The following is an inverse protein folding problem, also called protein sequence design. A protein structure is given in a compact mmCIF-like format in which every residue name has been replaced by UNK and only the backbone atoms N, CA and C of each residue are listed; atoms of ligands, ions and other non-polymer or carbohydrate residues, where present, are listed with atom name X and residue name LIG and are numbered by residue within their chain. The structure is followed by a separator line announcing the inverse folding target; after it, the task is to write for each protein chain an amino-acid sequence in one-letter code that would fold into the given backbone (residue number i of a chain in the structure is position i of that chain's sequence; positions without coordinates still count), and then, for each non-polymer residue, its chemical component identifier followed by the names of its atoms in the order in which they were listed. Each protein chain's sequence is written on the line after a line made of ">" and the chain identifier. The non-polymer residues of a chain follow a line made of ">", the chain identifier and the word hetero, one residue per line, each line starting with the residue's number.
data_IF_978305322526
#
_entry.id   IF_978305322526
#
_cell.length_a   1.000
_cell.length_b   1.000
_cell.length_c   1.000
_cell.angle_alpha   90.00
_cell.angle_beta   90.00
_cell.angle_gamma   90.00
#
_symmetry.space_group_name_H-M   'P 1'
#
loop_
_entity.id
_entity.type
_entity.pdbx_description
1 polymer ?
#
# COMPACT_ATOMS: atom_id res chain seq x y z
N UNK A 1 -7.47 -4.30 -64.96
CA UNK A 1 -6.20 -4.96 -65.61
C UNK A 1 -5.98 -5.53 -64.37
N UNK A 2 -6.06 -6.97 -63.81
CA UNK A 2 -5.94 -7.92 -63.06
C UNK A 2 -4.38 -8.13 -62.95
N UNK A 3 -3.32 -7.48 -61.91
CA UNK A 3 -1.31 -7.85 -61.74
C UNK A 3 -1.60 -9.07 -62.03
N UNK A 4 -0.43 -9.41 -62.59
CA UNK A 4 -0.01 -10.65 -63.50
C UNK A 4 1.16 -11.17 -62.09
N UNK A 5 0.31 -12.04 -61.27
CA UNK A 5 1.32 -12.73 -60.17
C UNK A 5 2.20 -13.88 -61.11
N UNK A 6 3.66 -13.49 -60.13
CA UNK A 6 4.21 -14.44 -60.85
C UNK A 6 4.07 -16.07 -61.26
N UNK A 7 4.86 -17.17 -62.08
CA UNK A 7 4.33 -18.38 -62.36
C UNK A 7 4.02 -19.10 -60.95
N UNK A 8 5.18 -19.15 -60.20
CA UNK A 8 4.11 -19.27 -58.53
C UNK A 8 3.21 -18.85 -58.02
N UNK A 9 2.66 -17.65 -58.45
CA UNK A 9 1.59 -17.54 -58.18
C UNK A 9 0.70 -17.82 -58.18
N UNK A 10 0.23 -18.03 -59.67
CA UNK A 10 -0.50 -18.55 -60.61
C UNK A 10 -1.34 -19.91 -59.90
N UNK A 11 0.37 -20.24 -60.22
CA UNK A 11 -0.03 -22.12 -59.25
C UNK A 11 -0.43 -22.40 -58.14
N UNK A 12 -0.14 -21.42 -57.05
CA UNK A 12 -1.01 -21.10 -55.83
C UNK A 12 -2.50 -20.74 -55.80
N UNK A 13 -2.40 -19.83 -56.69
CA UNK A 13 -4.09 -19.58 -56.86
C UNK A 13 -5.03 -20.80 -57.01
N UNK A 14 -4.28 -21.60 -58.25
CA UNK A 14 -5.28 -22.29 -58.80
C UNK A 14 -5.09 -23.41 -58.06
N UNK A 15 -4.14 -23.69 -57.33
CA UNK A 15 -4.34 -24.81 -56.26
C UNK A 15 -4.84 -24.09 -55.09
N UNK A 16 -5.29 -23.40 -54.58
CA UNK A 16 -5.92 -22.57 -53.40
C UNK A 16 -8.07 -22.83 -53.92
N UNK A 17 -7.81 -22.08 -55.47
CA UNK A 17 -8.82 -22.33 -55.85
C UNK A 17 -9.88 -23.43 -55.79
N UNK A 18 -8.82 -24.34 -56.44
CA UNK A 18 -9.15 -26.16 -56.75
C UNK A 18 -9.83 -26.49 -55.61
N UNK A 19 -8.96 -26.30 -54.33
CA UNK A 19 -8.83 -26.76 -52.90
C UNK A 19 -10.19 -26.49 -52.47
N UNK A 20 -10.32 -24.99 -52.34
CA UNK A 20 -11.67 -24.44 -52.00
C UNK A 20 -12.86 -24.98 -52.87
N UNK A 21 -12.88 -24.72 -54.19
CA UNK A 21 -13.82 -25.41 -55.26
C UNK A 21 -14.14 -26.79 -54.61
N UNK A 22 -13.12 -27.82 -54.52
CA UNK A 22 -13.69 -29.15 -54.11
C UNK A 22 -13.96 -28.73 -52.67
N UNK A 23 -13.31 -28.82 -51.54
CA UNK A 23 -13.97 -28.30 -50.15
C UNK A 23 -15.60 -27.46 -50.38
N UNK A 24 -15.73 -27.15 -51.00
CA UNK A 24 -17.32 -26.02 -51.30
C UNK A 24 -17.99 -26.94 -51.91
N UNK A 25 -17.78 -27.92 -52.36
CA UNK A 25 -18.69 -28.76 -53.32
C UNK A 25 -18.57 -29.86 -52.41
N UNK A 26 -17.39 -30.67 -51.69
CA UNK A 26 -17.96 -31.48 -50.02
C UNK A 26 -18.84 -31.11 -49.74
N UNK A 27 -18.62 -29.48 -48.72
CA UNK A 27 -19.60 -28.72 -48.12
C UNK A 27 -21.15 -28.53 -48.21
N UNK A 28 -21.52 -28.87 -49.63
CA UNK A 28 -22.58 -28.31 -50.26
C UNK A 28 -23.39 -29.77 -50.33
N UNK A 29 -22.37 -30.77 -50.85
CA UNK A 29 -23.38 -32.50 -50.84
C UNK A 29 -23.57 -32.87 -49.49
N UNK A 30 -23.00 -32.53 -48.32
CA UNK A 30 -23.32 -32.92 -47.01
C UNK A 30 -22.99 -31.99 -45.83
N UNK A 31 -24.17 -30.86 -46.10
CA UNK A 31 -24.03 -29.69 -44.98
C UNK A 31 -24.32 -30.67 -43.30
N UNK A 32 -25.21 -31.15 -43.03
CA UNK A 32 -25.90 -32.14 -42.14
C UNK A 32 -24.31 -31.78 -41.10
N UNK A 33 -23.52 -32.60 -41.87
CA UNK A 33 -22.26 -34.04 -41.29
C UNK A 33 -21.30 -32.17 -40.71
N UNK A 34 -21.52 -31.68 -41.78
CA UNK A 34 -20.32 -30.45 -40.97
C UNK A 34 -20.74 -29.47 -40.24
N UNK A 35 -22.21 -29.32 -40.29
CA UNK A 35 -22.91 -28.88 -39.01
C UNK A 35 -22.54 -29.47 -37.96
N UNK A 36 -23.17 -30.33 -37.83
CA UNK A 36 -22.47 -31.33 -36.94
C UNK A 36 -21.05 -31.13 -36.34
N UNK A 37 -20.15 -31.72 -37.11
CA UNK A 37 -19.41 -31.44 -36.52
C UNK A 37 -18.15 -30.40 -36.40
N UNK A 38 -18.57 -28.98 -37.33
CA UNK A 38 -18.56 -28.42 -36.56
C UNK A 38 -19.10 -27.61 -34.96
N UNK A 39 -20.05 -28.17 -34.49
CA UNK A 39 -21.06 -27.85 -33.04
C UNK A 39 -19.83 -29.00 -32.41
N UNK A 40 -19.62 -30.12 -32.81
CA UNK A 40 -18.84 -31.16 -31.92
C UNK A 40 -17.74 -30.58 -31.33
N UNK A 41 -17.15 -29.76 -32.25
CA UNK A 41 -15.85 -28.90 -32.19
C UNK A 41 -15.74 -27.55 -30.89
N UNK A 42 -16.92 -27.17 -31.91
CA UNK A 42 -17.52 -26.01 -30.26
C UNK A 42 -17.81 -26.53 -29.00
N UNK A 43 -18.62 -27.95 -28.89
CA UNK A 43 -18.92 -28.17 -27.42
C UNK A 43 -17.39 -28.67 -27.10
N UNK A 44 -16.87 -29.51 -27.94
CA UNK A 44 -15.19 -29.90 -27.25
C UNK A 44 -14.29 -28.88 -27.15
N UNK A 45 -14.07 -27.58 -27.46
CA UNK A 45 -13.51 -26.62 -26.75
C UNK A 45 -13.90 -25.53 -25.58
N UNK A 46 -15.34 -25.61 -25.81
CA UNK A 46 -16.29 -25.21 -24.30
C UNK A 46 -15.53 -24.99 -23.08
N UNK A 47 -15.46 -26.56 -22.46
CA UNK A 47 -14.69 -26.65 -21.34
C UNK A 47 -13.41 -26.36 -20.65
N UNK A 48 -12.80 -26.18 -21.96
CA UNK A 48 -11.69 -25.43 -21.67
C UNK A 48 -11.22 -23.51 -21.51
N UNK A 49 -12.69 -23.22 -21.65
CA UNK A 49 -12.93 -21.81 -21.02
C UNK A 49 -12.94 -21.84 -19.71
N UNK A 50 -13.57 -22.93 -19.23
CA UNK A 50 -13.23 -22.89 -17.54
C UNK A 50 -12.37 -23.06 -16.78
N UNK A 51 -11.23 -23.15 -17.46
CA UNK A 51 -9.77 -23.64 -17.21
C UNK A 51 -9.39 -22.13 -17.67
N UNK A 52 -9.45 -21.19 -17.69
CA UNK A 52 -8.78 -19.64 -18.18
C UNK A 52 -9.03 -18.77 -16.62
N UNK A 53 -7.63 -18.68 -16.50
CA UNK A 53 -7.54 -18.12 -15.10
C UNK A 53 -7.24 -16.48 -15.84
N UNK A 54 -8.01 -16.27 -14.91
CA UNK A 54 -8.11 -14.10 -14.95
C UNK A 54 -6.68 -14.04 -13.70
N UNK A 55 -5.79 -13.30 -14.66
CA UNK A 55 -4.84 -12.24 -13.59
C UNK A 55 -5.39 -11.23 -12.84
N UNK A 56 -5.38 -10.76 -11.98
CA UNK A 56 -6.48 -9.54 -11.63
C UNK A 56 -4.82 -8.61 -10.71
N UNK A 57 -3.70 -9.66 -10.58
CA UNK A 57 -2.31 -8.23 -10.34
C UNK A 57 -2.09 -7.52 -11.66
N UNK A 58 -2.51 -6.03 -11.43
CA UNK A 58 -1.82 -5.30 -11.86
C UNK A 58 -0.28 -4.98 -12.40
N UNK A 59 0.56 -5.36 -10.95
CA UNK A 59 1.93 -5.25 -11.40
C UNK A 59 2.38 -6.47 -12.51
N UNK A 60 1.53 -7.86 -12.76
CA UNK A 60 1.38 -7.89 -13.73
C UNK A 60 0.97 -7.89 -15.11
N UNK A 61 -0.62 -7.09 -15.11
CA UNK A 61 -0.57 -6.78 -16.45
C UNK A 61 -0.22 -5.60 -16.94
N UNK A 62 0.53 -4.49 -16.37
CA UNK A 62 1.07 -3.40 -16.18
C UNK A 62 2.15 -3.19 -16.52
N UNK A 63 3.24 -4.12 -15.95
CA UNK A 63 4.88 -4.17 -15.94
C UNK A 63 4.99 -5.77 -16.55
N UNK A 64 6.05 -4.99 -18.06
CA UNK A 64 6.66 -5.82 -19.19
C UNK A 64 7.40 -7.04 -18.61
N UNK A 65 7.50 -8.11 -18.68
CA UNK A 65 8.42 -8.91 -18.25
C UNK A 65 9.86 -8.74 -18.00
N UNK A 66 10.20 -7.76 -19.42
CA UNK A 66 11.78 -7.31 -19.28
C UNK A 66 12.17 -5.84 -18.90
N UNK A 67 10.72 -5.54 -18.11
CA UNK A 67 10.85 -4.02 -17.43
C UNK A 67 12.29 -3.91 -16.10
N UNK A 68 12.98 -2.97 -16.12
CA UNK A 68 13.94 -2.76 -15.25
C UNK A 68 13.70 -3.10 -13.75
N UNK A 69 12.32 -1.84 -13.62
CA UNK A 69 11.26 -1.74 -12.61
C UNK A 69 10.80 -2.87 -11.55
N UNK A 70 10.32 -3.70 -12.94
CA UNK A 70 9.97 -5.22 -12.08
C UNK A 70 11.61 -6.12 -11.38
N UNK A 71 12.48 -5.79 -11.88
CA UNK A 71 14.17 -6.51 -11.55
C UNK A 71 14.56 -5.88 -10.25
N UNK A 72 14.04 -4.92 -9.85
CA UNK A 72 13.87 -4.14 -8.83
C UNK A 72 13.57 -4.04 -7.76
N UNK A 73 12.31 -4.11 -8.47
CA UNK A 73 10.64 -4.83 -7.21
C UNK A 73 10.96 -5.91 -6.65
N UNK A 74 11.19 -7.32 -7.43
CA UNK A 74 11.35 -8.68 -7.16
C UNK A 74 12.80 -9.10 -6.26
N UNK A 75 13.91 -8.02 -6.30
CA UNK A 75 14.82 -7.76 -5.64
C UNK A 75 14.26 -7.19 -4.24
N UNK A 76 13.85 -6.11 -4.45
CA UNK A 76 13.45 -6.09 -3.17
C UNK A 76 12.65 -6.51 -2.22
N UNK A 77 11.65 -7.35 -2.81
CA UNK A 77 11.50 -8.31 -2.10
C UNK A 77 12.10 -9.82 -1.91
N UNK A 78 12.63 -9.73 -2.41
CA UNK A 78 13.65 -10.38 -2.23
C UNK A 78 14.84 -10.17 -0.56
N UNK A 79 15.17 -8.85 -0.76
CA UNK A 79 16.05 -8.30 0.10
C UNK A 79 15.04 -8.09 1.67
N UNK A 80 13.58 -7.74 1.26
CA UNK A 80 12.74 -7.79 2.71
C UNK A 80 12.66 -9.08 3.18
N UNK A 81 12.49 -10.54 2.50
CA UNK A 81 12.12 -11.72 2.74
C UNK A 81 14.23 -12.29 4.05
N UNK A 82 14.86 -11.15 3.66
CA UNK A 82 16.04 -11.69 4.58
C UNK A 82 15.66 -11.57 5.44
N UNK A 83 15.81 -11.86 6.74
CA UNK A 83 16.44 -11.77 7.85
C UNK A 83 17.08 -10.49 8.45
N UNK A 84 16.45 -9.32 8.98
CA UNK A 84 17.54 -8.35 9.30
C UNK A 84 18.36 -9.05 10.24
N UNK A 85 19.88 -9.30 9.75
CA UNK A 85 20.70 -10.30 10.50
C UNK A 85 20.72 -9.49 11.88
N UNK A 86 20.79 -10.66 13.14
CA UNK A 86 20.94 -10.30 14.53
C UNK A 86 22.35 -9.57 14.44
N UNK A 87 22.55 -8.44 14.57
CA UNK A 87 23.84 -7.57 14.63
C UNK A 87 24.11 -7.50 16.34
N UNK A 88 23.20 -7.65 17.21
CA UNK A 88 22.75 -8.46 18.87
C UNK A 88 23.41 -9.44 18.97
N UNK A 89 24.74 -10.48 18.47
CA UNK A 89 24.90 -11.68 19.32
C UNK A 89 24.25 -11.57 20.75
N UNK A 90 23.91 -11.96 21.18
CA UNK A 90 23.26 -12.53 22.46
C UNK A 90 22.06 -12.35 22.89
N UNK A 91 20.94 -12.84 22.76
CA UNK A 91 19.70 -12.64 23.74
C UNK A 91 18.63 -13.71 23.55
N UNK A 92 18.79 -15.03 24.28
CA UNK A 92 17.92 -15.71 23.86
C UNK A 92 16.68 -15.32 24.12
N UNK A 93 16.05 -15.38 22.84
CA UNK A 93 14.64 -15.57 22.53
C UNK A 93 13.90 -16.20 23.12
N UNK A 94 13.06 -15.95 24.14
CA UNK A 94 11.68 -16.73 24.72
C UNK A 94 11.12 -16.69 23.62
N UNK A 95 11.07 -18.22 22.78
CA UNK A 95 9.83 -18.00 21.86
C UNK A 95 8.18 -18.24 22.43
N UNK A 96 8.00 -17.12 22.15
CA UNK A 96 6.62 -16.74 22.64
C UNK A 96 5.89 -17.16 21.04
N UNK A 97 4.63 -18.09 21.63
CA UNK A 97 4.01 -18.67 20.54
C UNK A 97 3.76 -18.31 18.84
N UNK A 98 4.79 -18.81 17.80
CA UNK A 98 4.62 -17.90 16.72
C UNK A 98 2.76 -18.29 15.92
N UNK A 99 2.26 -17.04 16.16
CA UNK A 99 0.81 -17.38 15.68
C UNK A 99 0.95 -18.05 14.20
N UNK A 100 0.09 -18.28 13.49
CA UNK A 100 0.34 -19.40 12.54
C UNK A 100 -0.03 -18.54 11.42
N UNK A 101 -0.48 -17.01 11.67
CA UNK A 101 -0.93 -16.22 10.68
C UNK A 101 0.31 -15.22 10.20
N UNK A 102 0.51 -14.92 8.93
CA UNK A 102 1.54 -13.16 9.18
C UNK A 102 1.45 -12.68 9.57
N UNK A 103 1.95 -11.88 10.61
CA UNK A 103 1.68 -10.51 11.05
C UNK A 103 1.89 -9.24 9.86
N UNK A 104 0.78 -8.85 10.20
CA UNK A 104 0.57 -7.47 9.18
C UNK A 104 0.67 -6.40 9.95
N UNK A 105 1.78 -5.25 9.53
CA UNK A 105 1.70 -3.77 10.17
C UNK A 105 1.02 -2.92 9.29
N UNK A 106 0.86 -1.95 10.22
CA UNK A 106 -0.23 -0.70 9.60
C UNK A 106 -0.12 0.44 10.37
N UNK A 107 -0.26 1.44 10.03
CA UNK A 107 -0.19 2.65 11.03
C UNK A 107 -1.59 3.33 10.78
N UNK A 108 -2.23 3.59 11.99
CA UNK A 108 -3.25 4.44 12.31
C UNK A 108 -3.15 6.13 12.46
N UNK A 109 -3.52 6.94 11.00
CA UNK A 109 -3.36 8.23 10.83
C UNK A 109 -4.78 8.92 11.34
N UNK A 110 -4.32 9.91 12.07
CA UNK A 110 -5.75 10.95 12.15
C UNK A 110 -5.40 12.45 11.80
N UNK A 111 -5.68 12.73 11.22
CA UNK A 111 -5.21 14.13 10.18
C UNK A 111 -6.18 15.26 11.14
N UNK A 112 -5.91 16.10 11.44
CA UNK A 112 -6.16 17.23 12.31
C UNK A 112 -6.11 18.57 11.15
N UNK A 113 -6.98 18.93 10.70
CA UNK A 113 -7.31 20.15 9.65
C UNK A 113 -8.16 20.99 10.95
N UNK A 114 -7.91 22.38 10.57
CA UNK A 114 -8.80 23.24 11.79
C UNK A 114 -9.83 24.31 10.16
N UNK A 115 -10.54 24.74 10.53
CA UNK A 115 -11.49 25.50 9.98
C UNK A 115 -10.78 26.51 8.95
N UNK A 116 -11.49 26.51 7.71
CA UNK A 116 -10.41 27.53 6.84
C UNK A 116 -8.89 27.44 6.59
N UNK A 117 -8.27 26.37 7.14
CA UNK A 117 -6.94 26.22 6.84
C UNK A 117 -5.80 26.77 7.81
N UNK A 118 -6.29 27.47 8.71
CA UNK A 118 -5.74 28.37 9.73
C UNK A 118 -4.35 27.77 10.49
N UNK A 119 -3.40 28.67 11.01
CA UNK A 119 -2.07 27.79 11.57
C UNK A 119 -2.63 26.59 12.85
N UNK A 120 -1.64 25.93 12.49
CA UNK A 120 -2.01 24.83 14.14
C UNK A 120 -1.19 24.21 14.55
N UNK A 121 -0.10 25.27 14.19
CA UNK A 121 1.32 25.70 15.21
C UNK A 121 0.82 26.74 16.20
N UNK A 122 0.09 26.11 16.73
CA UNK A 122 -0.50 26.80 18.26
C UNK A 122 -0.12 25.99 19.60
N UNK A 123 0.96 26.62 20.25
CA UNK A 123 1.11 25.70 22.03
C UNK A 123 -0.43 25.25 22.04
N UNK A 124 -1.59 26.13 22.39
CA UNK A 124 -2.90 25.16 22.90
C UNK A 124 -3.40 23.93 22.06
N UNK A 125 -3.23 24.62 20.81
CA UNK A 125 -3.24 23.44 19.92
C UNK A 125 -2.34 22.44 20.02
N UNK A 126 -1.60 22.16 20.09
CA UNK A 126 -0.22 21.37 19.95
C UNK A 126 -0.25 20.87 21.64
N UNK A 127 -0.68 21.43 22.53
CA UNK A 127 -0.85 20.58 24.01
C UNK A 127 -2.23 19.32 24.24
N UNK A 128 -3.00 20.64 23.34
CA UNK A 128 -4.79 19.86 23.21
C UNK A 128 -4.60 17.98 22.62
N UNK A 129 -3.38 18.19 21.56
CA UNK A 129 -3.40 16.96 20.55
C UNK A 129 -2.40 16.16 21.31
N UNK A 130 -1.83 16.87 21.90
CA UNK A 130 -0.86 15.91 22.63
C UNK A 130 -1.12 15.00 23.82
N UNK A 131 -2.11 15.81 24.06
CA UNK A 131 -3.01 15.37 25.02
C UNK A 131 -3.96 14.00 25.13
N UNK A 132 -4.70 14.50 23.47
CA UNK A 132 -5.33 13.53 23.21
C UNK A 132 -4.86 12.10 23.30
N UNK A 133 -3.41 12.27 22.06
CA UNK A 133 -2.57 11.24 21.85
C UNK A 133 -2.46 10.33 23.11
N UNK A 134 -2.14 11.12 24.57
CA UNK A 134 -1.94 9.99 25.79
C UNK A 134 -3.51 9.43 26.13
N UNK A 135 -4.63 10.30 25.55
CA UNK A 135 -5.59 9.68 25.74
C UNK A 135 -6.16 8.26 25.24
N UNK A 136 -5.76 8.21 24.03
CA UNK A 136 -6.42 7.46 23.18
C UNK A 136 -5.87 5.95 23.65
N UNK A 137 -3.87 6.02 23.95
CA UNK A 137 -3.97 4.89 24.60
C UNK A 137 -4.29 3.98 25.56
N UNK A 138 -5.69 4.93 26.09
CA UNK A 138 -5.88 4.31 27.64
C UNK A 138 -7.57 3.94 26.56
N UNK A 139 -8.15 3.85 25.45
CA UNK A 139 -9.02 3.42 24.58
C UNK A 139 -9.61 2.10 25.03
N UNK A 140 -10.45 1.63 25.41
CA UNK A 140 -10.83 0.28 25.24
C UNK A 140 -12.34 0.38 23.76
N UNK A 141 -12.41 -0.92 23.73
CA UNK A 141 -13.67 -1.25 22.77
C UNK A 141 -13.79 -2.98 23.36
N UNK A 142 -15.48 -2.79 23.63
CA UNK A 142 -15.77 -4.05 24.10
C UNK A 142 -16.49 -4.67 22.15
N UNK A 143 -16.14 -5.88 21.87
CA UNK A 143 -16.34 -6.68 21.01
C UNK A 143 -16.35 -8.06 20.98
N UNK A 144 -17.59 -8.43 20.72
CA UNK A 144 -17.76 -10.26 21.18
C UNK A 144 -17.67 -10.67 22.33
N UNK A 145 -17.59 -9.88 23.69
CA UNK A 145 -17.91 -10.22 24.86
C UNK A 145 -16.11 -9.90 25.07
N UNK A 146 -15.30 -9.47 24.48
CA UNK A 146 -13.66 -9.16 24.98
C UNK A 146 -13.68 -7.65 25.08
N UNK A 147 -13.15 -7.40 26.32
CA UNK A 147 -12.25 -5.88 25.76
C UNK A 147 -11.36 -5.84 25.01
N UNK A 148 -10.86 -4.99 24.04
CA UNK A 148 -9.59 -4.99 23.62
C UNK A 148 -9.29 -3.17 23.56
N UNK A 149 -7.81 -3.66 23.91
CA UNK A 149 -6.79 -2.02 24.11
C UNK A 149 -6.06 -1.55 22.94
N UNK A 150 -5.58 -0.90 22.60
CA UNK A 150 -4.64 -0.14 21.82
C UNK A 150 -3.69 -0.97 22.28
N UNK A 151 -3.04 -1.40 23.76
CA UNK A 151 -2.06 -2.10 24.01
C UNK A 151 -1.96 -3.52 23.60
N UNK A 152 -3.18 -3.90 22.97
CA UNK A 152 -3.63 -5.60 22.25
C UNK A 152 -2.42 -5.53 21.08
N UNK A 153 -3.12 -4.50 20.19
CA UNK A 153 -2.75 -4.25 18.75
C UNK A 153 -1.38 -3.02 18.37
N UNK A 154 -0.74 -2.07 19.00
CA UNK A 154 0.31 -1.44 18.89
C UNK A 154 1.43 -2.21 19.00
N UNK A 155 2.47 -1.78 18.04
CA UNK A 155 3.90 -1.64 17.95
C UNK A 155 4.78 -1.64 19.01
N UNK A 156 5.06 -2.86 19.84
CA UNK A 156 6.57 -2.24 21.13
C UNK A 156 7.95 -2.45 20.40
N UNK A 157 8.03 -1.69 20.50
CA UNK A 157 9.81 -1.77 20.58
C UNK A 157 10.83 -2.40 21.48
N UNK A 158 11.34 -3.60 20.90
CA UNK A 158 12.06 -4.35 21.47
C UNK A 158 11.58 -5.11 22.74
N UNK A 159 11.71 -5.22 24.26
CA UNK A 159 11.24 -5.76 25.23
C UNK A 159 10.11 -5.16 25.88
N UNK A 160 10.45 -3.51 25.90
CA UNK A 160 9.45 -3.09 25.90
C UNK A 160 7.44 -3.67 26.15
N UNK A 161 7.37 -4.00 27.77
CA UNK A 161 5.52 -4.78 28.00
C UNK A 161 4.56 -3.88 27.52
N UNK A 162 4.73 -2.50 27.24
CA UNK A 162 3.61 -1.31 27.01
C UNK A 162 4.11 -0.84 25.54
N UNK A 163 2.93 -0.27 25.35
CA UNK A 163 2.99 0.41 23.78
C UNK A 163 3.83 1.82 24.19
N UNK A 164 4.77 2.64 23.67
CA UNK A 164 4.77 3.63 23.43
C UNK A 164 4.12 4.97 22.54
N UNK A 165 4.26 5.77 22.88
CA UNK A 165 3.22 7.06 22.51
C UNK A 165 4.60 8.13 21.61
N UNK A 166 6.10 7.80 20.93
CA UNK A 166 7.05 8.09 20.77
C UNK A 166 6.95 8.65 19.59
N UNK A 167 5.96 8.34 18.59
CA UNK A 167 5.56 9.22 17.44
C UNK A 167 5.05 10.09 17.35
N UNK A 168 4.18 10.28 18.48
CA UNK A 168 3.74 11.75 18.59
C UNK A 168 4.43 12.64 19.69
N UNK A 169 5.65 12.22 20.35
CA UNK A 169 6.31 13.31 21.20
C UNK A 169 6.70 14.45 20.49
N UNK A 170 6.91 14.45 19.21
CA UNK A 170 7.15 15.49 18.74
C UNK A 170 6.21 16.91 18.80
N UNK A 171 4.85 16.71 19.13
CA UNK A 171 3.61 17.92 19.22
C UNK A 171 4.00 18.05 20.73
N UNK A 172 4.48 17.45 21.74
CA UNK A 172 5.01 18.25 23.09
C UNK A 172 6.19 19.15 23.10
N UNK A 173 7.41 18.68 21.94
CA UNK A 173 8.32 19.42 21.74
C UNK A 173 8.46 20.88 20.55
N UNK A 174 7.20 20.82 20.23
CA UNK A 174 6.47 21.73 19.25
C UNK A 174 5.78 22.82 20.10
N UNK A 175 4.93 22.34 20.99
CA UNK A 175 4.39 23.03 22.42
C UNK A 175 5.38 23.84 22.75
N UNK A 176 6.51 23.41 23.27
CA UNK A 176 7.38 24.37 24.27
C UNK A 176 8.21 25.45 22.96
N UNK A 177 8.36 24.63 21.33
CA UNK A 177 8.73 26.58 20.67
C UNK A 177 8.32 27.08 20.61
N UNK A 178 6.29 26.96 20.49
CA UNK A 178 5.43 27.96 20.08
C UNK A 178 5.04 28.35 21.49
N UNK A 179 4.93 28.46 22.45
CA UNK A 179 4.84 28.73 23.85
C UNK A 179 4.61 30.32 23.84
N UNK A 180 6.41 30.48 23.78
CA UNK A 180 7.32 31.37 24.02
C UNK A 180 7.96 32.22 22.89
N UNK A 181 7.75 33.29 22.39
CA UNK A 181 8.87 33.81 21.24
C UNK A 181 9.78 33.56 21.90
N UNK A 182 10.84 33.54 23.25
CA UNK A 182 11.88 32.90 23.59
C UNK A 182 12.50 31.44 23.09
N UNK A 183 10.97 30.70 23.02
CA UNK A 183 11.28 28.88 22.65
C UNK A 183 11.62 28.82 21.17
N UNK A 184 11.11 30.34 20.34
CA UNK A 184 11.23 29.95 18.94
C UNK A 184 13.12 30.18 19.13
N UNK A 185 13.87 30.99 19.72
CA UNK A 185 15.06 31.38 19.87
C UNK A 185 16.21 30.36 20.31
N UNK A 186 15.43 29.44 20.92
CA UNK A 186 16.15 28.12 21.79
C UNK A 186 17.61 27.31 20.53
N UNK A 187 18.29 27.27 20.88
CA UNK A 187 19.48 26.68 19.75
C UNK A 187 19.45 25.22 20.12
N UNK A 188 18.88 24.24 21.15
CA UNK A 188 18.83 23.65 21.17
C UNK A 188 17.25 22.66 20.70
N UNK A 189 16.66 23.31 20.20
CA UNK A 189 14.87 22.80 19.45
C UNK A 189 14.58 24.01 18.11
N UNK A 190 14.58 23.03 17.34
CA UNK A 190 14.94 23.86 16.16
C UNK A 190 13.50 23.36 15.37
N UNK A 191 12.45 23.93 14.53
CA UNK A 191 11.60 23.52 14.01
C UNK A 191 12.12 23.83 12.33
N UNK A 192 12.34 22.57 11.46
CA UNK A 192 12.72 23.38 10.13
C UNK A 192 12.47 22.20 9.45
N UNK A 193 11.60 22.94 7.87
CA UNK A 193 11.40 21.59 7.24
C UNK A 193 12.06 20.92 6.35
N UNK A 194 12.26 19.06 6.32
CA UNK A 194 11.11 18.39 6.63
C UNK A 194 11.90 17.81 8.14
N UNK A 195 12.53 18.70 9.01
CA UNK A 195 13.36 17.64 10.66
C UNK A 195 13.00 18.69 11.55
N UNK A 196 12.36 17.96 12.52
CA UNK A 196 12.82 18.48 13.58
C UNK A 196 13.93 18.32 14.80
N UNK A 197 14.89 19.46 14.46
CA UNK A 197 15.99 19.33 15.38
C UNK A 197 15.81 19.44 17.24
N UNK A 198 16.25 18.37 17.87
CA UNK A 198 15.99 17.88 19.34
C UNK A 198 17.98 17.87 19.52
N UNK A 199 18.64 18.45 20.26
CA UNK A 199 19.48 18.71 20.69
C UNK A 199 20.72 18.47 19.79
N UNK A 200 20.40 19.19 18.48
CA UNK A 200 21.42 18.23 17.20
C UNK A 200 21.06 17.38 16.37
N UNK A 201 20.16 16.22 17.40
CA UNK A 201 19.80 15.37 16.75
C UNK A 201 18.21 15.38 15.40
N UNK A 202 18.58 15.14 14.00
CA UNK A 202 17.26 15.30 13.55
C UNK A 202 16.18 14.25 13.78
N UNK A 203 15.07 14.38 13.71
CA UNK A 203 13.67 13.83 13.33
C UNK A 203 13.08 13.89 12.37
N UNK A 204 12.79 13.39 11.31
CA UNK A 204 12.35 13.57 10.02
C UNK A 204 10.46 13.76 10.84
N UNK A 205 9.84 15.12 10.48
CA UNK A 205 8.57 15.32 10.21
C UNK A 205 7.92 15.73 9.13
N UNK A 206 8.48 14.94 8.03
CA UNK A 206 7.99 15.67 6.93
C UNK A 206 6.41 14.50 6.35
N UNK A 207 6.68 13.28 7.61
CA UNK A 207 5.20 12.59 7.13
C UNK A 207 4.30 13.09 8.52
N UNK A 208 4.40 14.33 9.19
CA UNK A 208 3.61 14.61 10.25
C UNK A 208 3.10 15.82 10.18
N UNK A 209 3.68 17.06 9.22
CA UNK A 209 3.61 18.29 9.11
C UNK A 209 3.34 18.80 7.58
N UNK A 210 1.66 19.01 7.35
CA UNK A 210 1.34 19.22 5.69
C UNK A 210 0.92 20.54 5.89
N UNK A 211 1.30 21.24 4.45
CA UNK A 211 0.79 22.59 3.81
C UNK A 211 1.61 23.73 4.67
N UNK A 212 3.38 23.88 5.06
CA UNK A 212 3.70 24.33 5.69
C UNK A 212 4.49 25.77 5.15
N UNK A 213 4.26 26.45 5.93
CA UNK A 213 4.74 27.97 5.92
C UNK A 213 5.94 28.03 6.59
N UNK A 214 6.96 28.29 5.25
CA UNK A 214 8.38 28.66 6.08
C UNK A 214 8.95 30.23 5.71
N UNK A 215 10.30 30.09 6.22
CA UNK A 215 10.65 31.50 6.41
C UNK A 215 12.19 31.43 6.45
N UNK A 216 13.31 32.67 6.00
CA UNK A 216 14.39 32.31 6.29
C UNK A 216 15.38 31.39 5.12
N UNK A 217 16.55 31.68 5.45
CA UNK A 217 17.11 30.45 4.58
C UNK A 217 17.49 28.93 5.03
N UNK A 218 17.14 28.97 6.45
CA UNK A 218 17.09 27.64 7.46
C UNK A 218 15.79 26.91 7.23
N UNK A 219 14.81 27.35 6.48
CA UNK A 219 13.64 27.24 5.79
C UNK A 219 12.66 26.76 7.52
N UNK A 220 12.51 27.40 8.48
CA UNK A 220 12.08 27.67 9.51
C UNK A 220 10.53 27.56 9.53
N UNK A 221 9.76 26.63 10.40
CA UNK A 221 8.89 26.43 10.04
C UNK A 221 8.15 27.31 10.93
N UNK A 222 7.35 28.18 10.14
CA UNK A 222 6.18 29.60 10.89
C UNK A 222 4.95 28.72 11.54
N UNK A 223 4.41 27.70 10.13
CA UNK A 223 2.95 27.37 10.45
C UNK A 223 2.97 26.41 9.82
N UNK A 224 2.04 25.55 9.63
CA UNK A 224 1.15 24.19 9.35
C UNK A 224 -0.35 24.48 9.18
N UNK A 225 -0.99 24.37 8.04
CA UNK A 225 -2.42 23.47 7.78
C UNK A 225 -2.74 22.17 8.01
N UNK A 226 -2.24 21.64 8.00
CA UNK A 226 -2.54 20.05 8.86
C UNK A 226 -1.57 19.61 9.24
N UNK A 227 -1.94 18.82 10.11
CA UNK A 227 -1.01 17.91 11.36
C UNK A 227 -1.46 16.05 11.47
N UNK A 228 -0.77 15.45 10.90
CA UNK A 228 -1.16 14.04 11.48
C UNK A 228 -0.24 13.57 12.34
N UNK A 229 -0.65 12.35 13.22
CA UNK A 229 -1.08 11.70 14.59
C UNK A 229 -1.28 10.47 14.03
N UNK A 230 -0.16 9.90 14.43
CA UNK A 230 0.29 8.62 13.76
C UNK A 230 0.86 7.56 15.01
N UNK A 231 -0.23 6.63 15.33
CA UNK A 231 0.02 5.12 15.86
C UNK A 231 0.44 3.75 15.04
N UNK A 232 1.52 3.16 15.58
CA UNK A 232 1.80 1.77 14.72
C UNK A 232 0.80 0.72 15.02
N UNK A 233 0.22 -0.13 14.60
CA UNK A 233 -0.46 -1.29 14.45
C UNK A 233 0.29 -2.55 14.06
N UNK A 234 -0.21 -3.57 14.87
CA UNK A 234 -0.21 -5.02 14.60
C UNK A 234 -1.11 -6.09 14.68
N UNK A 235 -1.15 -6.71 13.51
CA UNK A 235 -2.42 -7.78 13.75
C UNK A 235 -2.02 -8.59 12.85
N UNK A 236 -2.74 -9.72 12.76
CA UNK A 236 -2.86 -10.81 12.38
C UNK A 236 -3.84 -10.69 11.52
N UNK A 237 -2.74 -11.23 10.06
CA UNK A 237 -3.67 -11.31 8.76
C UNK A 237 -4.92 -12.62 8.77
N UNK A 238 -5.72 -12.52 9.43
CA UNK A 238 -6.51 -13.29 9.34
C UNK A 238 -7.55 -12.88 7.86
N UNK A 239 -8.18 -13.91 7.14
CA UNK A 239 -9.38 -14.15 6.18
C UNK A 239 -10.36 -13.08 6.70
N UNK A 240 -10.91 -12.74 7.32
CA UNK A 240 -12.27 -11.53 7.93
C UNK A 240 -11.23 -10.46 8.05
N UNK A 241 -9.81 -10.05 8.39
CA UNK A 241 -9.44 -9.14 8.43
C UNK A 241 -8.99 -8.18 7.00
N UNK A 242 -9.10 -9.52 6.02
CA UNK A 242 -9.28 -8.77 4.10
C UNK A 242 -10.36 -8.21 3.58
N UNK A 243 -11.71 -9.04 4.58
CA UNK A 243 -12.62 -8.28 4.39
C UNK A 243 -12.76 -6.64 5.35
N UNK A 244 -12.46 -6.53 5.94
CA UNK A 244 -12.42 -5.56 6.79
C UNK A 244 -12.41 -4.54 6.10
N UNK A 245 -11.40 -4.07 5.45
CA UNK A 245 -10.27 -3.07 4.44
C UNK A 245 -11.25 -2.62 3.12
N UNK A 246 -12.31 -3.68 3.09
CA UNK A 246 -13.17 -3.55 2.05
C UNK A 246 -14.64 -3.34 2.18
N UNK A 247 -14.97 -2.59 3.53
CA UNK A 247 -15.83 -1.77 4.17
C UNK A 247 -15.28 -0.23 4.15
N UNK A 248 -15.97 0.55 2.96
CA UNK A 248 -17.37 0.90 2.96
C UNK A 248 -18.13 0.84 1.97
N UNK A 249 -19.26 -0.14 1.80
CA UNK A 249 -20.35 0.12 0.96
C UNK A 249 -21.32 -0.70 1.34
N UNK A 250 -21.47 -0.47 2.48
CA UNK A 250 -22.88 -1.01 3.22
C UNK A 250 -23.16 0.48 4.90
N UNK A 251 -24.10 1.26 4.05
CA UNK A 251 -24.47 2.44 4.58
C UNK A 251 -25.10 2.90 3.16
N UNK A 252 -25.87 3.01 2.62
CA UNK A 252 -26.79 2.92 1.90
C UNK A 252 -27.91 2.30 1.14
#
# INVERSE_FOLDING_TARGET
>A
MAPRFSEWGRWFENLFAAGFYSWGCFVARHPGKIIIASLALTLFCAPFISYIRINLDLFKLFVPHDAPVKTEYLREQAFNKIPAGDLTVNMAKNISKRSAYPMFTDIVRYYVVKDNYENLLESETLAMLYNYTQEMMNVTLDLNGKTWRLEDFCRKDGDDKKCNNNLNVWLKHADILFRDAEGRNNPNIQLSYPVMYLFNRPKDIGNVVYGVNVTGEKHEIIGARVLTIHWFIYFEKTPESGAAYMFPRRAE
#
